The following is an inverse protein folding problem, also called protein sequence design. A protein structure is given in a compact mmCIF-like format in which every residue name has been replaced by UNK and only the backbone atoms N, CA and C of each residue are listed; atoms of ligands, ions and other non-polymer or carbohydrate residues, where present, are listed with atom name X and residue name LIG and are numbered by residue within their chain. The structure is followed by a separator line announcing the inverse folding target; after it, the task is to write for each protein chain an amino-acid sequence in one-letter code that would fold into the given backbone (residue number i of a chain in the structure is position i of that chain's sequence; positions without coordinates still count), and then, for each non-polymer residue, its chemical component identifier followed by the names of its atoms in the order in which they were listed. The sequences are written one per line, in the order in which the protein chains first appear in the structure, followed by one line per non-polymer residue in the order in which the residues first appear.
data_IF_029943729139
#
_entry.id   IF_029943729139
#
_cell.length_a   1.000
_cell.length_b   1.000
_cell.length_c   1.000
_cell.angle_alpha   90.00
_cell.angle_beta   90.00
_cell.angle_gamma   90.00
#
_symmetry.space_group_name_H-M   'P 1'
#
loop_
_entity.id
_entity.type
_entity.pdbx_description
1 polymer ?
#
# COMPACT_ATOMS: atom_id res chain seq x y z
N UNK A 1 -15.88 -11.50 -13.43
CA UNK A 1 -15.00 -11.03 -13.60
C UNK A 1 -14.75 -10.58 -12.14
N UNK A 2 -13.60 -10.95 -11.78
CA UNK A 2 -13.02 -10.95 -9.87
C UNK A 2 -12.44 -10.24 -9.65
N UNK A 3 -12.84 -8.46 -10.27
CA UNK A 3 -12.44 -7.29 -9.25
C UNK A 3 -12.33 -7.93 -7.93
N UNK A 4 -12.34 -7.50 -7.11
CA UNK A 4 -12.39 -7.51 -5.51
C UNK A 4 -11.60 -7.05 -4.89
N UNK A 5 -11.70 -6.08 -3.41
CA UNK A 5 -11.35 -5.13 -2.69
C UNK A 5 -10.45 -5.84 -1.76
N UNK A 6 -9.80 -5.12 -1.24
CA UNK A 6 -8.44 -5.06 -0.75
C UNK A 6 -8.78 -6.13 0.43
N UNK A 7 -9.41 -5.75 1.45
CA UNK A 7 -10.33 -6.55 2.55
C UNK A 7 -10.76 -7.73 2.50
N UNK A 8 -11.60 -7.91 0.91
CA UNK A 8 -11.92 -9.57 0.60
C UNK A 8 -10.63 -10.30 0.54
N UNK A 9 -9.64 -9.78 -0.15
CA UNK A 9 -8.84 -10.52 -0.50
C UNK A 9 -7.56 -10.82 0.80
N UNK A 10 -7.65 -10.02 1.60
CA UNK A 10 -6.65 -10.13 3.07
C UNK A 10 -7.26 -10.94 3.73
N UNK A 11 -8.56 -10.93 3.94
CA UNK A 11 -9.46 -11.57 4.77
C UNK A 11 -9.11 -12.92 4.64
N UNK A 12 -9.23 -13.44 3.46
CA UNK A 12 -9.19 -14.93 2.60
C UNK A 12 -7.87 -15.53 2.47
N UNK A 13 -6.67 -14.41 2.57
CA UNK A 13 -5.29 -14.60 2.47
C UNK A 13 -4.87 -15.16 4.09
N UNK A 14 -5.70 -14.39 5.04
CA UNK A 14 -5.76 -14.64 6.31
C UNK A 14 -6.20 -15.63 7.13
N UNK A 15 -7.29 -16.15 6.57
CA UNK A 15 -7.54 -17.05 6.49
C UNK A 15 -7.46 -18.64 6.43
N UNK A 16 -6.66 -18.50 5.44
CA UNK A 16 -5.64 -19.98 4.50
C UNK A 16 -4.45 -19.71 4.64
N UNK A 17 -3.91 -18.93 5.25
CA UNK A 17 -2.53 -18.63 6.22
C UNK A 17 -1.28 -18.31 4.57
N UNK A 18 -1.72 -17.59 3.49
CA UNK A 18 -0.94 -17.23 2.37
C UNK A 18 -1.13 -16.12 2.53
N UNK A 19 0.20 -15.06 1.85
CA UNK A 19 0.63 -14.21 1.40
C UNK A 19 0.41 -13.51 -0.18
N UNK A 20 -0.34 -12.47 -0.27
CA UNK A 20 -0.94 -11.95 -1.36
C UNK A 20 0.59 -10.78 -1.87
N UNK A 21 0.81 -11.46 -3.40
CA UNK A 21 1.73 -10.42 -3.67
C UNK A 21 0.78 -8.77 -4.00
N UNK A 22 1.69 -7.38 -3.90
CA UNK A 22 0.86 -6.80 -4.56
C UNK A 22 2.51 -5.64 -5.61
N UNK A 23 1.77 -5.62 -6.71
CA UNK A 23 2.57 -5.29 -8.11
C UNK A 23 1.73 -3.72 -8.53
N UNK A 24 3.16 -2.97 -8.45
CA UNK A 24 3.41 -1.90 -9.30
C UNK A 24 3.37 -2.33 -10.51
N UNK A 25 2.27 -1.63 -11.59
CA UNK A 25 2.79 -1.25 -13.06
C UNK A 25 2.27 0.19 -13.43
N UNK A 26 3.25 0.34 -14.36
CA UNK A 26 3.18 1.95 -15.42
C UNK A 26 2.78 1.37 -16.92
N UNK A 27 3.11 0.10 -17.38
CA UNK A 27 2.63 -0.39 -18.68
C UNK A 27 2.13 -1.29 -18.38
N UNK A 28 1.47 -1.80 -20.05
CA UNK A 28 1.03 -2.77 -20.81
C UNK A 28 1.96 -4.09 -20.54
N UNK A 29 3.12 -3.54 -20.95
CA UNK A 29 3.89 -5.31 -20.81
C UNK A 29 3.74 -6.25 -19.03
N UNK A 30 3.87 -4.77 -18.03
CA UNK A 30 4.28 -5.76 -16.32
C UNK A 30 2.84 -5.72 -15.85
N UNK A 31 1.49 -5.46 -16.82
CA UNK A 31 0.45 -5.98 -16.49
C UNK A 31 0.45 -7.22 -17.14
N UNK A 32 0.08 -7.32 -18.52
CA UNK A 32 0.42 -8.61 -19.12
C UNK A 32 1.70 -9.50 -18.28
N UNK A 33 2.79 -8.99 -18.16
CA UNK A 33 3.65 -10.37 -17.08
C UNK A 33 3.40 -10.79 -15.82
N UNK A 34 2.31 -10.13 -15.25
CA UNK A 34 1.53 -10.35 -13.78
C UNK A 34 0.74 -11.22 -13.71
N UNK A 35 -0.25 -11.06 -14.78
CA UNK A 35 -1.48 -11.61 -14.84
C UNK A 35 -1.15 -12.79 -15.66
N UNK A 36 -0.13 -13.12 -16.22
CA UNK A 36 0.14 -14.65 -16.73
C UNK A 36 0.92 -14.75 -16.00
N UNK A 37 1.96 -14.95 -15.14
CA UNK A 37 2.01 -14.84 -14.00
C UNK A 37 1.40 -15.56 -12.62
N UNK A 38 -0.13 -15.01 -12.39
CA UNK A 38 -0.98 -15.24 -11.56
C UNK A 38 -1.58 -16.10 -12.23
N UNK A 39 -2.17 -16.01 -13.39
CA UNK A 39 -2.83 -17.50 -13.99
C UNK A 39 -1.61 -18.83 -14.01
N UNK A 40 -0.39 -19.01 -14.15
CA UNK A 40 0.67 -19.73 -14.42
C UNK A 40 0.14 -20.63 -12.88
N UNK A 41 0.29 -20.17 -11.57
CA UNK A 41 0.34 -20.67 -10.04
C UNK A 41 -1.54 -20.50 -10.01
N UNK A 42 -2.42 -20.15 -10.38
CA UNK A 42 -3.87 -19.72 -9.76
C UNK A 42 -3.80 -19.10 -8.32
N UNK A 43 -3.33 -18.01 -8.80
CA UNK A 43 -2.85 -17.06 -7.04
C UNK A 43 -3.38 -15.52 -7.47
N UNK A 44 -4.63 -15.04 -6.77
CA UNK A 44 -4.64 -14.07 -6.45
C UNK A 44 -3.85 -13.01 -6.66
N UNK A 45 -4.01 -12.15 -6.98
CA UNK A 45 -3.12 -10.91 -7.21
C UNK A 45 -3.62 -8.87 -6.97
N UNK A 46 -2.77 -8.50 -6.45
CA UNK A 46 -3.39 -7.19 -6.03
C UNK A 46 -2.62 -6.48 -7.69
N UNK A 47 -2.74 -5.73 -8.17
CA UNK A 47 -2.03 -4.89 -9.30
C UNK A 47 -2.83 -3.38 -8.68
N UNK A 48 -1.48 -2.56 -8.56
CA UNK A 48 -1.12 -1.38 -7.82
C UNK A 48 -0.80 -0.51 -9.18
N UNK A 49 -1.61 1.05 -8.83
CA UNK A 49 0.01 2.18 -9.15
C UNK A 49 -0.20 3.34 -8.37
N UNK A 50 0.99 3.72 -7.85
CA UNK A 50 1.30 4.78 -7.36
C UNK A 50 0.95 6.32 -8.36
N UNK A 51 0.91 7.55 -7.42
CA UNK A 51 0.82 8.92 -8.14
C UNK A 51 1.52 8.94 -9.67
N UNK A 52 2.66 8.54 -9.37
CA UNK A 52 3.83 8.65 -10.36
C UNK A 52 3.49 7.64 -11.88
N UNK A 53 2.71 6.38 -11.21
CA UNK A 53 2.36 5.94 -12.58
C UNK A 53 0.78 6.17 -13.26
N UNK A 54 -0.22 6.91 -12.36
CA UNK A 54 -0.98 7.34 -13.04
C UNK A 54 -0.67 8.21 -13.60
N UNK A 55 -0.05 9.72 -13.40
CA UNK A 55 0.29 10.58 -13.34
C UNK A 55 1.39 10.73 -15.16
N UNK A 56 1.45 9.32 -15.17
CA UNK A 56 2.43 8.78 -16.19
C UNK A 56 1.70 8.22 -17.42
N UNK A 57 0.59 7.24 -16.80
CA UNK A 57 -0.20 6.65 -17.93
C UNK A 57 -1.41 7.16 -18.37
N UNK A 58 -1.60 7.74 -17.64
CA UNK A 58 -3.26 8.76 -16.70
C UNK A 58 -4.15 7.73 -16.40
N UNK A 59 -5.27 8.24 -15.52
CA UNK A 59 -5.82 7.06 -14.86
C UNK A 59 -7.00 6.42 -15.64
N UNK A 60 -7.20 7.16 -17.02
CA UNK A 60 -7.97 6.62 -18.23
C UNK A 60 -7.54 5.33 -18.66
N UNK A 61 -6.11 5.27 -19.07
CA UNK A 61 -5.36 4.33 -19.51
C UNK A 61 -5.14 3.10 -18.71
N UNK A 62 -4.67 3.55 -17.56
CA UNK A 62 -4.45 2.69 -16.19
C UNK A 62 -5.55 1.69 -16.13
N UNK A 63 -6.97 2.30 -16.02
CA UNK A 63 -8.12 1.56 -16.20
C UNK A 63 -8.55 1.02 -16.64
N UNK A 64 -8.25 1.57 -17.93
CA UNK A 64 -8.67 0.67 -19.15
C UNK A 64 -7.68 -0.54 -19.47
N UNK A 65 -6.83 -0.75 -19.17
CA UNK A 65 -5.73 -1.08 -19.45
C UNK A 65 -5.80 -2.77 -18.21
N UNK A 66 -5.91 -2.54 -17.12
CA UNK A 66 -6.15 -3.42 -15.36
C UNK A 66 -7.82 -3.86 -16.35
N UNK A 67 -9.12 -3.26 -16.74
CA UNK A 67 -10.52 -3.64 -17.20
C UNK A 67 -9.85 -5.27 -18.34
N UNK A 68 -8.99 -4.50 -19.19
CA UNK A 68 -8.58 -6.01 -20.35
C UNK A 68 -8.17 -6.77 -19.43
N UNK A 69 -7.17 -6.41 -18.95
CA UNK A 69 -6.18 -7.73 -18.05
C UNK A 69 -6.90 -8.68 -17.14
N UNK A 70 -8.33 -7.86 -16.68
CA UNK A 70 -9.31 -8.43 -15.63
C UNK A 70 -10.25 -9.39 -16.71
N UNK A 71 -10.54 -8.98 -18.09
CA UNK A 71 -11.52 -9.90 -19.73
C UNK A 71 -10.36 -10.77 -19.70
N UNK A 72 -9.43 -10.80 -19.96
CA UNK A 72 -8.31 -11.87 -20.39
C UNK A 72 -8.35 -12.77 -19.48
N UNK A 73 -8.21 -12.45 -18.09
CA UNK A 73 -8.09 -13.46 -16.89
C UNK A 73 -9.16 -13.44 -15.73
N UNK A 74 -10.29 -14.14 -16.89
CA UNK A 74 -11.92 -13.70 -16.08
C UNK A 74 -11.50 -14.53 -14.51
N UNK A 75 -10.68 -15.70 -14.34
CA UNK A 75 -10.72 -16.80 -12.91
C UNK A 75 -9.81 -15.90 -12.20
N UNK A 76 -9.14 -15.18 -12.53
CA UNK A 76 -7.97 -14.79 -11.38
C UNK A 76 -8.60 -13.41 -10.66
N UNK A 77 -8.69 -13.84 -9.28
CA UNK A 77 -9.17 -12.41 -8.43
C UNK A 77 -8.06 -11.45 -8.05
N UNK A 78 -8.86 -10.18 -8.46
CA UNK A 78 -7.50 -9.20 -8.68
C UNK A 78 -8.19 -7.79 -7.97
N UNK A 79 -7.74 -7.30 -7.08
CA UNK A 79 -7.41 -6.10 -6.51
C UNK A 79 -6.67 -5.20 -6.99
N UNK A 80 -7.39 -3.93 -7.21
CA UNK A 80 -7.20 -2.50 -8.03
C UNK A 80 -6.43 -1.54 -7.05
N UNK A 81 -5.27 -1.45 -7.20
CA UNK A 81 -5.18 -0.66 -5.58
C UNK A 81 -4.44 0.74 -6.11
N UNK A 82 -4.86 1.99 -5.29
CA UNK A 82 -3.75 3.31 -5.92
C UNK A 82 -2.65 2.87 -4.13
N UNK A 83 -1.59 3.14 -4.74
CA UNK A 83 -0.66 3.18 -3.73
C UNK A 83 -0.04 4.49 -3.40
N UNK A 84 -0.19 4.74 -2.26
CA UNK A 84 0.53 6.17 -1.73
C UNK A 84 -0.02 7.36 -2.26
N UNK A 85 -1.21 7.30 -1.86
CA UNK A 85 -2.42 8.78 -1.85
C UNK A 85 -1.82 9.97 -0.98
N UNK A 86 -1.88 10.82 -1.29
CA UNK A 86 -0.68 11.93 -0.19
C UNK A 86 -1.82 12.93 0.30
N UNK A 87 -3.15 12.68 -0.57
CA UNK A 87 -4.36 13.79 -0.25
C UNK A 87 -5.71 13.23 -0.18
N UNK A 88 -6.75 13.21 0.28
CA UNK A 88 -7.76 13.37 -0.33
C UNK A 88 -8.28 12.98 -1.86
N UNK A 89 -8.37 14.03 -2.24
CA UNK A 89 -8.12 14.30 -3.92
C UNK A 89 -7.70 12.87 -4.75
N UNK A 90 -6.51 12.76 -4.37
CA UNK A 90 -5.57 11.42 -4.79
C UNK A 90 -6.47 9.97 -4.73
N UNK A 91 -6.88 9.74 -3.48
CA UNK A 91 -7.98 8.82 -3.55
C UNK A 91 -8.96 8.72 -4.12
N UNK A 92 -9.52 10.07 -3.89
CA UNK A 92 -11.12 10.05 -4.61
C UNK A 92 -10.83 10.52 -6.14
N UNK A 93 -10.05 10.78 -6.67
CA UNK A 93 -9.79 10.44 -8.10
C UNK A 93 -9.42 8.92 -8.36
N UNK A 94 -9.03 7.85 -7.79
CA UNK A 94 -8.89 6.67 -7.98
C UNK A 94 -9.76 5.75 -7.68
N UNK A 95 -11.07 5.91 -7.07
CA UNK A 95 -12.35 5.55 -6.68
C UNK A 95 -13.11 5.62 -7.95
N UNK A 96 -12.93 7.35 -8.22
CA UNK A 96 -13.97 7.58 -9.52
C UNK A 96 -13.26 6.41 -11.05
N UNK A 97 -12.11 6.00 -10.70
CA UNK A 97 -11.20 5.28 -12.17
C UNK A 97 -11.59 4.17 -11.94
N UNK A 98 -12.23 3.59 -10.83
CA UNK A 98 -12.57 2.19 -10.78
C UNK A 98 -11.95 1.26 -9.87
N UNK A 99 -10.84 2.11 -8.85
CA UNK A 99 -10.13 1.81 -8.07
C UNK A 99 -10.83 1.04 -6.98
N UNK A 100 -10.67 -0.48 -6.53
CA UNK A 100 -11.72 -0.88 -5.45
C UNK A 100 -10.99 -1.25 -4.04
N UNK A 101 -9.43 -0.56 -4.20
CA UNK A 101 -9.03 0.00 -2.96
C UNK A 101 -7.81 0.81 -2.99
N UNK A 102 -7.99 2.14 -2.00
CA UNK A 102 -6.95 2.91 -2.06
C UNK A 102 -5.97 3.14 -0.58
N UNK A 103 -4.94 3.44 -0.89
CA UNK A 103 -3.54 3.73 0.51
C UNK A 103 -3.96 5.14 0.62
N UNK A 104 -4.29 5.68 1.81
CA UNK A 104 -4.29 7.38 2.20
C UNK A 104 -2.41 6.57 3.05
N UNK A 105 -1.28 7.35 2.70
CA UNK A 105 -0.42 7.95 2.98
C UNK A 105 -0.70 9.17 4.25
N UNK A 106 -0.99 8.58 5.42
CA UNK A 106 -0.89 9.88 6.14
C UNK A 106 -0.10 9.95 7.28
N UNK A 107 1.32 9.13 6.56
CA UNK A 107 2.56 8.76 7.46
C UNK A 107 3.41 10.82 7.03
N UNK A 108 2.80 10.80 6.02
CA UNK A 108 3.56 11.92 5.32
C UNK A 108 2.52 13.33 5.20
N UNK A 109 2.80 14.13 5.46
CA UNK A 109 2.15 16.04 5.04
C UNK A 109 1.89 15.67 3.32
N UNK A 110 0.84 16.49 3.03
CA UNK A 110 0.55 16.44 1.84
C UNK A 110 1.22 16.94 0.40
N UNK A 111 2.37 17.28 0.91
CA UNK A 111 3.87 17.92 0.36
C UNK A 111 4.90 16.23 -0.25
N UNK A 112 4.48 14.95 0.34
CA UNK A 112 4.81 13.87 0.26
C UNK A 112 6.08 13.46 1.09
N UNK A 113 6.22 14.46 1.75
CA UNK A 113 8.12 14.63 2.04
C UNK A 113 8.53 15.06 3.12
N UNK A 114 7.63 15.71 4.47
CA UNK A 114 7.49 16.27 5.34
C UNK A 114 6.55 14.66 6.35
N UNK A 115 7.54 14.38 7.49
CA UNK A 115 6.67 13.92 8.30
C UNK A 115 5.79 14.01 8.68
N UNK A 116 4.46 13.75 8.90
CA UNK A 116 3.30 14.10 9.68
C UNK A 116 3.37 14.12 11.40
N UNK A 117 2.39 14.40 11.85
CA UNK A 117 2.50 13.86 13.07
C UNK A 117 0.95 13.04 13.44
N UNK A 118 0.71 12.13 14.03
CA UNK A 118 0.29 10.76 14.63
C UNK A 118 -1.54 11.66 14.23
N UNK A 119 -1.91 12.79 14.82
CA UNK A 119 -2.94 13.01 15.10
C UNK A 119 -3.63 13.35 13.26
N UNK A 120 -2.56 14.00 12.70
CA UNK A 120 -2.82 14.60 11.38
C UNK A 120 -3.49 12.98 10.18
N UNK A 121 -2.17 12.13 10.98
CA UNK A 121 -2.44 10.61 10.28
C UNK A 121 -4.23 10.11 10.21
N UNK A 122 -4.35 9.91 11.76
CA UNK A 122 -5.70 9.66 12.21
C UNK A 122 -6.70 10.12 11.85
N UNK A 123 -6.60 11.42 11.30
CA UNK A 123 -7.86 12.39 10.86
C UNK A 123 -8.00 12.40 9.37
N UNK A 124 -6.81 12.46 8.58
CA UNK A 124 -7.21 12.29 6.56
C UNK A 124 -6.84 11.01 6.64
N UNK A 125 -6.57 9.84 7.29
CA UNK A 125 -6.92 8.60 6.83
C UNK A 125 -8.41 8.23 7.27
N UNK A 126 -8.53 8.61 8.39
CA UNK A 126 -10.51 8.53 8.74
C UNK A 126 -11.26 9.00 7.77
N UNK A 127 -11.01 10.17 7.24
CA UNK A 127 -11.64 10.73 6.38
C UNK A 127 -12.12 10.43 5.07
N UNK A 128 -10.90 9.73 4.43
CA UNK A 128 -10.39 8.95 3.68
C UNK A 128 -11.53 7.58 3.42
N UNK A 129 -11.24 6.63 4.58
CA UNK A 129 -12.24 5.51 5.15
C UNK A 129 -13.50 5.95 4.70
N UNK A 130 -14.43 7.04 4.93
CA UNK A 130 -15.53 7.23 5.47
C UNK A 130 -15.65 7.57 3.82
N UNK A 131 -14.69 8.00 3.06
CA UNK A 131 -15.36 8.37 2.04
C UNK A 131 -15.39 6.78 1.08
N UNK A 132 -14.30 6.27 1.11
CA UNK A 132 -14.51 4.74 0.56
C UNK A 132 -14.99 3.80 0.95
N UNK A 133 -15.71 3.53 2.24
CA UNK A 133 -16.62 2.67 2.72
C UNK A 133 -17.75 2.88 2.11
N UNK A 134 -18.49 4.54 1.87
CA UNK A 134 -19.62 4.82 1.10
C UNK A 134 -19.95 3.90 -0.18
N UNK A 135 -18.68 3.73 -0.78
CA UNK A 135 -18.80 2.97 -2.12
C UNK A 135 -18.66 1.50 -2.43
N UNK A 136 -18.35 1.21 -0.86
CA UNK A 136 -17.50 -0.50 -0.78
C UNK A 136 -16.35 -0.71 -1.53
N UNK A 137 -15.71 0.72 -1.12
CA UNK A 137 -14.20 0.18 -1.47
C UNK A 137 -13.38 0.10 -0.12
N UNK A 138 -12.23 -0.47 -0.42
CA UNK A 138 -10.99 -0.71 0.99
C UNK A 138 -10.19 0.30 1.03
N UNK A 139 -9.56 0.71 2.08
CA UNK A 139 -8.72 1.77 2.42
C UNK A 139 -7.50 1.19 3.48
N UNK A 140 -5.79 1.58 2.82
CA UNK A 140 -4.91 1.18 3.20
C UNK A 140 -4.69 2.27 4.18
N UNK A 141 -4.26 2.05 5.65
CA UNK A 141 -3.25 3.77 6.21
C UNK A 141 -1.92 3.00 6.20
N UNK A 142 -1.05 3.75 6.52
CA UNK A 142 0.36 3.85 6.96
C UNK A 142 0.70 4.16 8.04
N UNK A 143 1.49 3.67 9.00
CA UNK A 143 1.67 3.93 10.40
C UNK A 143 3.58 3.43 10.27
N UNK A 144 4.36 4.74 10.58
CA UNK A 144 6.07 4.91 10.75
C UNK A 144 6.01 5.31 9.17
N UNK A 145 7.31 5.73 8.76
CA UNK A 145 8.15 5.86 7.76
C UNK A 145 9.05 4.72 7.15
N UNK A 146 8.80 4.63 6.08
CA UNK A 146 10.00 3.70 5.62
C UNK A 146 11.03 4.46 5.23
N UNK A 147 12.33 3.71 5.51
CA UNK A 147 13.64 3.69 5.48
C UNK A 147 14.58 3.11 5.82
N UNK A 148 15.79 3.48 5.74
CA UNK A 148 16.76 2.52 6.15
C UNK A 148 17.10 2.07 7.84
N UNK A 149 16.89 1.64 8.16
CA UNK A 149 17.43 1.40 9.87
C UNK A 149 19.28 1.18 9.57
N UNK A 150 19.61 1.49 8.56
CA UNK A 150 21.57 1.11 8.43
C UNK A 150 21.82 2.80 8.13
N UNK A 151 21.11 3.38 7.31
CA UNK A 151 21.68 5.10 7.61
C UNK A 151 21.03 6.04 8.03
N UNK A 152 19.07 5.57 8.94
CA UNK A 152 18.58 6.45 9.06
C UNK A 152 18.27 6.87 8.21
N UNK A 153 18.30 7.43 6.72
CA UNK A 153 17.24 7.88 5.67
C UNK A 153 16.31 7.31 5.70
N UNK A 154 15.30 8.20 5.28
CA UNK A 154 14.06 7.98 4.73
C UNK A 154 14.00 7.65 3.18
N UNK A 155 13.46 6.97 2.55
CA UNK A 155 13.09 6.27 1.59
C UNK A 155 12.38 7.47 0.08
N UNK A 156 13.31 7.22 -0.52
CA UNK A 156 11.96 8.52 -1.63
C UNK A 156 11.63 7.28 -2.82
N UNK A 157 10.54 7.23 -3.35
CA UNK A 157 9.99 6.29 -4.65
C UNK A 157 9.18 7.34 -4.73
N UNK A 158 8.81 7.31 -6.41
CA UNK A 158 7.80 8.06 -7.32
C UNK A 158 7.60 9.43 -6.61
N UNK A 159 8.69 10.58 -6.37
CA UNK A 159 8.22 11.43 -5.22
C UNK A 159 7.70 11.49 -3.48
N UNK A 160 7.49 10.16 -3.17
CA UNK A 160 7.34 9.91 -1.89
C UNK A 160 8.46 9.49 -0.80
N UNK A 161 8.12 9.96 0.36
CA UNK A 161 9.51 9.86 1.03
C UNK A 161 10.00 10.78 1.72
N UNK A 162 10.54 10.57 3.20
CA UNK A 162 11.01 11.76 3.84
C UNK A 162 12.47 12.23 3.44
N UNK A 163 12.55 13.72 3.15
CA UNK A 163 13.75 13.96 3.08
C UNK A 163 14.80 14.32 4.40
N UNK A 164 15.38 13.87 4.19
CA UNK A 164 16.59 13.53 5.49
C UNK A 164 16.46 12.85 6.09
N UNK A 165 17.28 12.63 7.68
CA UNK A 165 17.45 11.82 8.52
C UNK A 165 15.82 11.70 9.33
N UNK A 166 15.47 10.06 9.69
CA UNK A 166 14.82 10.01 10.84
C UNK A 166 15.21 9.34 11.88
N UNK A 167 14.18 9.39 13.03
CA UNK A 167 14.34 8.39 13.86
C UNK A 167 14.64 7.56 13.77
N UNK A 168 14.84 6.17 14.67
CA UNK A 168 14.36 4.81 15.07
C UNK A 168 13.25 4.99 14.67
N UNK A 169 12.51 5.38 16.06
CA UNK A 169 11.23 5.35 16.31
C UNK A 169 9.91 5.55 14.83
N UNK A 170 10.68 6.66 14.20
CA UNK A 170 9.63 6.83 12.87
C UNK A 170 10.17 5.72 11.75
N UNK A 171 11.08 4.92 11.62
CA UNK A 171 11.45 3.99 10.60
C UNK A 171 10.96 2.71 11.51
N UNK A 172 9.89 2.55 12.66
CA UNK A 172 9.06 1.58 13.12
C UNK A 172 8.03 1.38 13.73
N UNK A 173 7.26 0.89 13.05
CA UNK A 173 6.01 1.06 13.67
C UNK A 173 5.77 0.56 14.92
N UNK A 174 5.35 1.59 16.39
CA UNK A 174 4.53 0.78 17.13
C UNK A 174 3.34 -0.25 17.35
N UNK A 175 3.86 -1.01 18.07
CA UNK A 175 2.56 -2.24 18.33
C UNK A 175 1.35 -1.48 18.77
N UNK A 176 1.06 -0.92 19.87
CA UNK A 176 0.16 -0.54 20.85
C UNK A 176 -0.65 0.48 19.77
N UNK A 177 0.63 1.35 19.23
CA UNK A 177 0.17 2.60 18.20
C UNK A 177 -0.59 2.30 16.74
N UNK A 178 -0.14 0.88 16.27
CA UNK A 178 -0.99 0.21 15.45
C UNK A 178 -2.42 -0.19 15.26
N UNK A 179 -2.36 -1.01 16.81
CA UNK A 179 -3.63 -1.04 17.57
C UNK A 179 -5.07 -0.06 17.71
N UNK A 180 -4.44 1.00 18.20
CA UNK A 180 -4.79 2.69 18.51
C UNK A 180 -5.47 3.07 16.97
N UNK A 181 -4.36 3.35 16.33
CA UNK A 181 -4.79 3.43 14.33
C UNK A 181 -6.14 2.98 14.23
N UNK A 182 -5.70 1.89 14.07
CA UNK A 182 -6.69 1.00 12.95
C UNK A 182 -8.49 0.94 13.89
N UNK A 183 -8.31 1.27 15.15
CA UNK A 183 -9.30 1.44 15.69
C UNK A 183 -10.28 2.85 15.64
N UNK A 184 -9.31 3.79 15.23
CA UNK A 184 -9.52 5.08 15.51
C UNK A 184 -10.16 5.52 13.65
N UNK A 185 -9.07 5.02 12.95
CA UNK A 185 -9.44 5.27 11.64
C UNK A 185 -10.48 4.28 11.04
N UNK A 186 -10.44 2.93 11.08
CA UNK A 186 -10.95 1.60 10.66
C UNK A 186 -10.86 1.53 9.04
N UNK A 187 -9.78 1.70 8.90
CA UNK A 187 -8.95 0.92 7.80
C UNK A 187 -9.27 -0.55 7.77
N UNK A 188 -8.74 -1.15 6.32
CA UNK A 188 -9.32 -2.39 6.27
C UNK A 188 -7.47 -3.15 6.17
N UNK A 189 -6.57 -2.40 5.71
CA UNK A 189 -5.07 -2.80 5.84
C UNK A 189 -4.20 -1.54 6.50
N UNK A 190 -3.26 -2.07 7.11
CA UNK A 190 -2.51 -1.38 7.68
C UNK A 190 -0.39 -1.50 7.11
N UNK A 191 -0.21 -0.78 6.52
CA UNK A 191 1.16 -0.70 6.05
C UNK A 191 2.15 0.12 7.95
N UNK A 192 3.16 -1.39 7.74
CA UNK A 192 3.89 -0.80 8.98
C UNK A 192 5.46 -0.82 8.19
N UNK A 193 6.13 0.23 9.16
CA UNK A 193 7.35 0.18 8.88
C UNK A 193 8.22 -0.83 10.13
N UNK A 194 8.79 -1.71 9.28
CA UNK A 194 9.51 -3.06 10.39
C UNK A 194 11.23 -2.79 9.93
N UNK A 195 11.36 -1.75 9.44
CA UNK A 195 12.72 -1.88 9.10
C UNK A 195 12.96 -2.43 6.97
N UNK A 196 12.05 -2.86 6.65
CA UNK A 196 11.99 -3.37 5.05
C UNK A 196 12.36 -1.59 4.48
N UNK A 197 12.73 -1.56 3.35
CA UNK A 197 12.70 -0.92 2.17
C UNK A 197 12.65 -1.19 0.84
N UNK A 198 12.20 0.13 -0.21
CA UNK A 198 11.77 -0.29 -1.15
C UNK A 198 13.07 -0.37 -2.04
N UNK A 199 12.76 -0.81 -3.32
CA UNK A 199 14.19 -1.39 -4.17
C UNK A 199 14.98 -2.50 -4.03
N UNK A 200 16.10 -2.77 -5.04
CA UNK A 200 16.93 -4.07 -4.93
C UNK A 200 17.78 -4.02 -4.01
N UNK A 201 18.16 -2.70 -3.66
CA UNK A 201 19.45 -2.53 -2.77
C UNK A 201 19.05 -2.30 -0.91
N UNK A 202 18.82 -3.57 -0.38
CA UNK A 202 18.40 -3.25 0.67
C UNK A 202 18.94 -2.71 2.20
N UNK A 203 20.60 -3.85 1.70
CA UNK A 203 21.23 -3.86 3.07
C UNK A 203 22.38 -4.29 2.31
N UNK A 204 23.65 -3.11 3.07
CA UNK A 204 25.02 -3.46 2.68
C UNK A 204 25.71 -4.89 3.09
N UNK A 205 25.31 -5.65 4.08
CA UNK A 205 25.14 -6.82 4.45
C UNK A 205 24.04 -7.66 4.41
N UNK A 206 24.23 -9.61 4.26
CA UNK A 206 22.74 -9.95 4.84
C UNK A 206 22.13 -9.78 5.95
N UNK A 207 20.84 -9.19 6.22
CA UNK A 207 20.63 -8.94 7.32
C UNK A 207 20.42 -10.26 8.56
N UNK A 208 20.33 -10.26 9.54
CA UNK A 208 20.02 -10.79 10.53
C UNK A 208 18.94 -10.88 11.54
N UNK A 209 18.53 -11.44 12.04
CA UNK A 209 16.89 -11.46 12.72
C UNK A 209 16.90 -9.90 13.51
N UNK A 210 18.00 -9.35 13.66
CA UNK A 210 17.96 -7.74 14.33
C UNK A 210 17.35 -6.79 13.69
N UNK A 211 17.53 -6.84 12.60
CA UNK A 211 17.75 -5.65 11.58
C UNK A 211 16.36 -5.50 10.97
N UNK A 212 15.44 -6.10 10.89
CA UNK A 212 14.13 -7.01 10.64
C UNK A 212 13.00 -6.72 11.99
N UNK A 213 12.35 -6.13 12.78
CA UNK A 213 12.06 -5.88 13.32
C UNK A 213 10.87 -6.64 13.74
N UNK A 214 10.14 -7.70 13.08
CA UNK A 214 8.95 -8.53 12.69
C UNK A 214 9.17 -9.45 13.64
N UNK A 215 9.72 -9.35 14.81
CA UNK A 215 9.23 -10.02 16.34
C UNK A 215 8.24 -9.23 16.83
N UNK A 216 8.55 -7.79 16.93
CA UNK A 216 7.79 -6.64 17.43
C UNK A 216 6.26 -6.68 16.54
N UNK A 217 6.56 -6.73 15.45
CA UNK A 217 4.85 -6.40 15.09
C UNK A 217 3.60 -7.96 15.41
N UNK A 218 4.24 -8.91 15.34
CA UNK A 218 3.13 -10.01 15.89
C UNK A 218 2.76 -9.83 17.22
N UNK A 219 3.07 -8.44 17.92
CA UNK A 219 2.37 -8.08 19.00
C UNK A 219 0.92 -7.46 18.53
N UNK A 220 1.27 -6.40 17.25
CA UNK A 220 0.20 -6.01 17.69
C UNK A 220 -1.40 -7.01 16.58
N UNK A 221 -2.12 -7.39 18.04
CA UNK A 221 -3.75 -8.14 17.82
C UNK A 221 -4.31 -6.89 17.32
N UNK A 222 -4.90 -7.01 16.11
CA UNK A 222 -6.06 -6.31 15.36
C UNK A 222 -7.05 -7.26 15.57
#
# INVERSE_FOLDING_TARGET
MARITLRQLLDHAAEYGYGVPAFNINNMEQGLAIMEAAAAVDAPVIIQASRGARSYATDIMLSRMIDALEEMHPQIPLCMHQDHGNEESTCATALQHGFTSVMMDGSLEVDAKTAANYDYNVDITRRVVEMAHWIGASVEGELGVLGSLEHGGGEQEDGHGVEGKVSQDQLLTDPEQAVDFVRATKVDALAIAMGTSHGAYKFSRKPDGDILAMHEIGRAHV
#
